data_IF_014612506205
#
_entry.id   IF_014612506205
#
_cell.length_a   1.000
_cell.length_b   1.000
_cell.length_c   1.000
_cell.angle_alpha   90.00
_cell.angle_beta   90.00
_cell.angle_gamma   90.00
#
_symmetry.space_group_name_H-M   'P 1'
#
loop_
_entity.id
_entity.type
_entity.pdbx_description
1 polymer ?
#
# COMPACT_ATOMS: atom_id res chain seq x y z
N UNK A 1 31.19 99.22 27.11
CA UNK A 1 30.03 98.91 25.96
C UNK A 1 31.15 97.92 24.98
N UNK A 2 32.41 97.36 25.06
CA UNK A 2 32.61 96.84 24.14
C UNK A 2 33.17 94.88 24.07
N UNK A 3 32.58 94.60 25.53
CA UNK A 3 32.92 93.23 25.87
C UNK A 3 31.74 92.25 25.79
N UNK A 4 30.34 92.82 26.07
CA UNK A 4 29.33 91.97 25.35
C UNK A 4 28.84 91.25 24.02
N UNK A 5 29.19 92.28 22.65
CA UNK A 5 29.59 91.93 21.60
C UNK A 5 30.23 90.66 21.06
N UNK A 6 31.42 90.50 21.47
CA UNK A 6 32.26 89.09 21.42
C UNK A 6 31.57 87.80 21.65
N UNK A 7 31.23 88.13 22.86
CA UNK A 7 30.37 86.97 23.56
C UNK A 7 28.99 86.31 22.92
N UNK A 8 28.55 87.45 22.76
CA UNK A 8 27.11 87.21 21.94
C UNK A 8 27.67 86.16 20.08
N UNK A 9 28.48 86.64 19.80
CA UNK A 9 28.59 86.55 18.30
C UNK A 9 29.78 85.14 18.24
N UNK A 10 30.21 84.87 19.56
CA UNK A 10 30.77 83.33 19.83
C UNK A 10 29.92 82.64 20.08
N UNK A 11 29.10 82.95 20.75
CA UNK A 11 27.54 81.99 21.18
C UNK A 11 26.57 81.80 19.80
N UNK A 12 26.82 82.83 18.72
CA UNK A 12 25.99 82.65 17.52
C UNK A 12 26.47 82.04 16.63
N UNK A 13 27.86 81.93 16.85
CA UNK A 13 29.05 80.82 15.86
C UNK A 13 29.07 79.57 16.36
N UNK A 14 28.97 79.64 17.30
CA UNK A 14 29.34 78.26 17.87
C UNK A 14 27.55 77.28 17.77
N UNK A 15 26.56 78.00 17.61
CA UNK A 15 25.21 77.83 17.44
C UNK A 15 25.44 77.49 15.76
N UNK A 16 25.76 78.13 15.03
CA UNK A 16 25.86 77.87 14.11
C UNK A 16 26.88 77.23 13.20
N UNK A 17 27.79 77.20 14.13
CA UNK A 17 28.79 75.77 13.42
C UNK A 17 28.28 74.03 14.01
N UNK A 18 27.54 74.38 15.39
CA UNK A 18 27.32 72.55 15.75
C UNK A 18 25.75 72.12 15.19
N UNK A 19 25.75 72.94 13.80
CA UNK A 19 24.57 72.58 13.02
C UNK A 19 25.31 72.00 11.39
N UNK A 20 26.72 72.26 11.61
CA UNK A 20 27.42 71.75 10.61
C UNK A 20 28.18 70.56 9.88
N UNK A 21 28.18 69.52 11.65
CA UNK A 21 29.18 68.91 11.38
C UNK A 21 28.31 67.25 11.39
N UNK A 22 26.97 67.20 10.82
CA UNK A 22 26.31 65.89 10.37
C UNK A 22 25.90 65.47 9.03
N UNK A 23 26.29 65.83 7.89
CA UNK A 23 26.40 66.20 6.94
C UNK A 23 26.83 65.42 5.63
N UNK A 24 27.37 64.23 5.54
CA UNK A 24 27.30 63.67 4.07
C UNK A 24 26.25 63.15 3.58
N UNK A 25 25.38 64.23 3.26
CA UNK A 25 23.54 64.19 2.89
C UNK A 25 23.45 64.40 1.47
N UNK A 26 24.24 63.39 0.60
CA UNK A 26 23.51 63.26 -0.69
C UNK A 26 21.60 62.91 -1.00
N UNK A 27 21.85 64.78 -1.10
CA UNK A 27 20.25 65.07 -1.08
C UNK A 27 20.18 65.71 -2.49
N UNK A 28 19.66 64.37 -3.44
CA UNK A 28 19.23 64.50 -4.99
C UNK A 28 17.74 64.39 -5.34
N UNK A 29 17.26 65.78 -5.51
CA UNK A 29 15.54 65.88 -5.51
C UNK A 29 14.49 66.06 -4.34
N UNK A 30 13.25 66.84 -4.15
CA UNK A 30 12.32 67.65 -3.59
C UNK A 30 11.90 66.67 -2.28
N UNK A 31 11.86 66.99 -1.34
CA UNK A 31 11.59 66.98 -0.01
C UNK A 31 11.79 66.19 0.66
N UNK A 32 13.20 65.67 0.49
CA UNK A 32 14.06 64.50 1.45
C UNK A 32 14.37 64.86 2.81
N UNK A 33 14.38 64.40 3.43
CA UNK A 33 14.63 64.38 5.25
C UNK A 33 15.63 63.51 5.43
N UNK A 34 16.76 63.82 5.76
CA UNK A 34 17.61 62.85 6.15
C UNK A 34 18.15 63.52 7.97
N UNK A 35 17.88 62.82 8.96
CA UNK A 35 17.86 63.92 10.15
C UNK A 35 18.80 62.15 11.36
N UNK A 36 18.71 61.18 10.83
CA UNK A 36 19.55 60.44 11.95
C UNK A 36 21.58 60.63 11.28
N UNK A 37 22.55 60.37 12.43
CA UNK A 37 23.54 61.02 12.50
C UNK A 37 24.24 59.60 11.28
N UNK A 38 24.52 60.31 10.17
CA UNK A 38 25.31 59.29 8.91
C UNK A 38 23.82 58.36 7.99
N UNK A 39 22.86 59.14 8.11
CA UNK A 39 21.88 59.00 7.63
C UNK A 39 21.54 59.31 5.61
N UNK A 40 21.39 58.79 5.07
CA UNK A 40 21.43 58.93 3.78
C UNK A 40 19.75 58.97 2.93
N UNK A 41 19.49 60.01 2.21
CA UNK A 41 18.50 59.90 1.58
C UNK A 41 18.31 60.97 0.49
N UNK A 42 17.98 60.04 -0.73
CA UNK A 42 18.60 60.05 -1.92
C UNK A 42 17.63 59.92 -3.37
N UNK A 43 16.95 61.02 -4.02
CA UNK A 43 15.52 60.71 -4.84
C UNK A 43 14.63 61.78 -4.07
N UNK A 44 13.70 61.29 -4.29
CA UNK A 44 12.22 62.30 -3.90
C UNK A 44 11.30 61.60 -2.77
N UNK A 45 11.24 63.06 -2.31
CA UNK A 45 10.24 62.38 -0.74
C UNK A 45 10.50 61.38 0.15
N UNK A 46 11.92 60.81 0.40
CA UNK A 46 12.29 60.03 1.08
C UNK A 46 12.72 60.40 2.51
N UNK A 47 12.51 60.04 3.35
CA UNK A 47 13.04 60.03 5.29
C UNK A 47 13.89 58.91 5.66
N UNK A 48 14.59 59.17 5.80
CA UNK A 48 16.24 58.81 6.55
C UNK A 48 16.64 59.06 7.97
N UNK A 49 15.79 58.78 9.15
CA UNK A 49 16.14 58.93 10.50
C UNK A 49 16.65 58.38 11.72
N UNK A 50 16.89 56.80 10.75
CA UNK A 50 17.37 56.26 11.52
C UNK A 50 18.93 56.57 11.64
N UNK A 51 19.96 56.37 12.86
CA UNK A 51 21.39 56.30 12.77
C UNK A 51 21.74 55.45 11.58
N UNK A 52 22.95 55.59 10.65
CA UNK A 52 22.92 55.41 9.52
C UNK A 52 21.98 54.63 8.57
N UNK A 53 20.81 55.41 8.69
CA UNK A 53 20.05 54.65 8.13
C UNK A 53 20.03 55.28 6.67
N UNK A 54 19.36 54.62 5.57
CA UNK A 54 19.84 54.65 3.93
C UNK A 54 18.31 54.51 3.30
N UNK A 55 17.60 55.69 2.61
CA UNK A 55 16.60 55.90 1.75
C UNK A 55 17.00 56.27 0.78
N UNK A 56 16.81 55.10 -0.29
CA UNK A 56 16.60 55.68 -2.34
C UNK A 56 15.64 55.35 -2.73
N UNK A 57 14.90 56.35 -3.94
CA UNK A 57 14.38 56.23 -4.56
C UNK A 57 12.98 57.14 -4.01
N UNK A 58 12.10 56.61 -4.68
CA UNK A 58 10.97 57.95 -4.09
C UNK A 58 9.73 57.41 -2.78
N UNK A 59 9.16 58.15 -2.46
CA UNK A 59 8.43 57.54 -0.76
C UNK A 59 9.07 56.75 0.18
N UNK A 60 10.38 56.78 -0.22
CA UNK A 60 10.88 55.59 1.26
C UNK A 60 11.21 56.30 2.31
N UNK A 61 11.03 55.41 3.50
CA UNK A 61 10.86 55.62 4.79
C UNK A 61 12.10 54.65 5.46
N UNK A 62 13.27 54.93 5.86
CA UNK A 62 14.26 53.97 7.07
C UNK A 62 14.15 54.83 7.99
N UNK A 63 13.66 54.62 9.07
CA UNK A 63 13.38 54.67 10.34
C UNK A 63 14.47 54.07 11.33
N UNK A 64 14.28 52.57 11.07
CA UNK A 64 15.32 51.83 12.06
C UNK A 64 16.80 52.52 12.03
N UNK A 65 17.34 52.15 13.07
CA UNK A 65 19.09 52.52 13.06
C UNK A 65 19.64 50.99 12.29
N UNK A 66 20.70 51.16 11.63
CA UNK A 66 21.13 51.00 10.51
C UNK A 66 20.31 50.04 9.11
N UNK A 67 18.67 51.01 8.75
CA UNK A 67 18.32 50.22 8.25
C UNK A 67 18.79 50.82 6.93
N UNK A 68 17.82 50.75 5.62
CA UNK A 68 17.65 50.59 4.54
C UNK A 68 16.47 50.53 3.97
N UNK A 69 16.20 51.52 2.97
CA UNK A 69 14.70 51.07 2.01
C UNK A 69 15.23 51.88 0.71
N UNK A 70 15.08 50.82 -0.14
CA UNK A 70 15.36 50.96 -1.66
C UNK A 70 14.20 50.80 -2.26
N UNK A 71 13.81 52.36 -3.66
CA UNK A 71 12.66 51.33 -4.29
C UNK A 71 11.45 52.82 -4.47
N UNK A 72 10.28 52.08 -4.19
CA UNK A 72 8.87 53.00 -4.32
C UNK A 72 7.93 52.89 -2.85
N UNK A 73 7.98 53.82 -2.21
CA UNK A 73 7.00 53.73 -0.94
C UNK A 73 7.51 51.72 -0.12
N UNK A 74 8.44 52.48 0.21
CA UNK A 74 9.19 51.17 1.18
C UNK A 74 9.39 52.03 2.85
N UNK A 75 8.86 50.76 3.92
CA UNK A 75 8.98 51.52 5.31
C UNK A 75 10.07 50.65 5.83
N UNK A 76 10.95 50.53 6.22
CA UNK A 76 11.99 50.07 7.05
C UNK A 76 12.20 50.41 8.64
N UNK A 77 11.79 49.91 9.55
CA UNK A 77 11.43 50.45 10.68
C UNK A 77 12.60 49.89 11.52
N UNK A 78 12.77 48.40 11.68
CA UNK A 78 13.14 47.48 12.41
C UNK A 78 15.20 47.86 12.53
N UNK A 79 15.57 47.03 13.51
CA UNK A 79 16.95 47.81 13.56
C UNK A 79 17.77 46.69 12.53
N UNK A 80 18.56 47.28 11.97
CA UNK A 80 19.51 46.56 10.59
C UNK A 80 18.45 45.94 9.61
N UNK A 81 17.52 46.46 9.29
CA UNK A 81 16.46 45.85 8.58
C UNK A 81 16.64 46.67 6.89
N UNK A 82 16.37 45.83 6.14
CA UNK A 82 16.49 46.43 4.86
C UNK A 82 15.49 45.99 4.20
N UNK A 83 14.44 46.70 2.89
CA UNK A 83 13.67 46.77 2.46
C UNK A 83 14.28 46.92 0.95
N UNK A 84 13.74 46.25 -0.26
CA UNK A 84 14.29 46.82 -1.57
C UNK A 84 13.18 46.37 -2.45
N UNK A 85 12.37 47.55 -3.46
CA UNK A 85 11.34 47.22 -4.17
C UNK A 85 9.89 48.08 -3.96
N UNK A 86 8.73 47.94 -4.42
CA UNK A 86 8.10 48.58 -4.02
C UNK A 86 6.97 48.05 -3.15
N UNK A 87 6.28 49.53 -2.15
CA UNK A 87 4.75 49.02 -0.85
C UNK A 87 5.36 47.72 0.05
N UNK A 88 6.63 47.90 0.36
CA UNK A 88 7.13 47.17 1.36
C UNK A 88 6.91 47.54 2.88
N UNK A 89 7.29 46.75 3.64
CA UNK A 89 7.23 47.39 5.11
C UNK A 89 8.25 46.17 5.96
N UNK A 90 9.42 46.57 6.53
CA UNK A 90 10.00 45.51 7.16
C UNK A 90 9.83 46.21 8.93
N UNK A 91 9.71 45.47 9.61
CA UNK A 91 9.41 45.56 10.73
C UNK A 91 10.56 45.05 11.74
N UNK A 92 10.66 43.74 11.54
CA UNK A 92 11.49 42.87 12.24
C UNK A 92 13.06 43.25 12.46
N UNK A 93 13.78 43.59 13.77
CA UNK A 93 15.14 43.81 13.49
C UNK A 93 15.15 42.45 12.61
N UNK A 94 16.56 42.87 12.15
CA UNK A 94 17.64 42.14 11.45
C UNK A 94 16.67 41.58 10.43
N UNK A 95 16.06 41.72 9.71
CA UNK A 95 14.54 41.42 8.75
C UNK A 95 14.95 42.49 7.15
N UNK A 96 15.02 41.16 6.31
CA UNK A 96 15.48 41.50 4.77
C UNK A 96 13.47 41.15 4.44
N UNK A 97 13.67 42.50 3.34
CA UNK A 97 12.22 42.01 2.22
C UNK A 97 12.49 43.07 1.29
N UNK A 98 12.09 41.94 0.38
CA UNK A 98 12.03 42.12 -0.93
C UNK A 98 10.77 41.72 -1.87
N UNK A 99 10.56 42.41 -3.00
CA UNK A 99 9.86 42.27 -4.00
C UNK A 99 8.82 43.73 -4.08
N UNK A 100 7.44 42.86 -4.30
CA UNK A 100 6.36 44.60 -4.76
C UNK A 100 5.19 43.94 -4.09
N UNK A 101 4.60 44.47 -2.91
CA UNK A 101 3.49 44.82 -2.04
C UNK A 101 2.24 45.50 -2.88
N UNK A 102 1.13 45.54 -2.30
CA UNK A 102 0.14 46.67 -2.34
C UNK A 102 -0.16 47.90 -1.80
N UNK A 103 -0.53 48.10 -2.85
CA UNK A 103 -0.74 49.79 -2.04
C UNK A 103 -1.12 50.32 -0.55
N UNK A 104 -2.65 49.66 -0.16
CA UNK A 104 -3.12 49.87 0.74
C UNK A 104 -2.68 48.59 1.95
N UNK A 105 -1.76 47.85 1.48
CA UNK A 105 -1.67 46.17 1.77
C UNK A 105 -0.39 46.05 2.06
N UNK A 106 0.78 46.96 2.13
CA UNK A 106 2.80 46.53 2.11
C UNK A 106 2.44 44.78 2.40
N UNK A 107 3.67 44.94 1.68
CA UNK A 107 4.10 43.04 1.96
C UNK A 107 5.10 43.67 3.52
N UNK A 108 4.34 42.98 4.75
CA UNK A 108 5.37 43.52 5.60
C UNK A 108 6.01 41.94 6.36
N UNK A 109 6.95 42.28 6.67
CA UNK A 109 7.89 41.00 7.66
C UNK A 109 8.43 41.68 8.75
N UNK A 110 7.67 41.56 9.43
CA UNK A 110 7.38 41.51 11.42
C UNK A 110 8.15 40.22 11.89
N UNK A 111 9.32 39.64 11.34
CA UNK A 111 9.99 38.60 12.10
C UNK A 111 11.22 38.68 12.36
N UNK A 112 11.78 39.11 13.39
CA UNK A 112 13.72 39.00 13.17
C UNK A 112 13.92 38.16 13.06
N UNK A 113 15.03 38.37 12.28
CA UNK A 113 16.04 37.60 11.87
C UNK A 113 15.21 36.68 10.68
N UNK A 114 14.67 37.50 9.68
CA UNK A 114 14.24 36.89 9.16
C UNK A 114 14.31 37.72 7.47
N UNK A 115 13.91 36.70 6.31
CA UNK A 115 14.38 37.09 4.91
C UNK A 115 12.85 36.76 4.22
N UNK A 116 12.41 37.55 3.57
CA UNK A 116 10.92 37.70 3.04
C UNK A 116 10.94 37.86 1.24
N UNK A 117 10.68 37.48 0.52
CA UNK A 117 10.31 37.22 -0.66
C UNK A 117 8.86 37.68 -0.83
N UNK A 118 8.34 38.58 -2.06
CA UNK A 118 7.31 38.41 -2.62
C UNK A 118 6.87 39.12 -3.24
N UNK A 119 5.63 39.12 -4.19
CA UNK A 119 5.41 40.15 -5.35
C UNK A 119 3.74 39.61 -5.93
N UNK A 120 3.18 41.36 -6.01
CA UNK A 120 1.87 41.75 -6.45
C UNK A 120 1.24 41.01 -5.23
N UNK A 121 1.63 40.94 -3.89
CA UNK A 121 0.72 40.88 -2.64
C UNK A 121 1.24 41.07 -1.91
N UNK A 122 0.12 41.13 -0.65
CA UNK A 122 0.42 41.44 1.16
C UNK A 122 0.74 40.23 1.68
N UNK A 123 1.06 39.00 0.42
CA UNK A 123 1.23 37.64 1.62
C UNK A 123 2.84 37.15 1.05
N UNK A 124 3.54 37.13 1.76
CA UNK A 124 4.91 36.41 1.60
C UNK A 124 4.54 35.24 0.57
N UNK A 125 5.49 35.27 -0.85
CA UNK A 125 5.86 33.80 -1.87
C UNK A 125 7.12 33.14 -1.00
N UNK A 126 7.85 33.73 -0.54
CA UNK A 126 9.27 33.08 0.08
C UNK A 126 9.53 33.55 1.69
N UNK A 127 10.03 32.50 2.58
CA UNK A 127 10.36 33.29 3.59
C UNK A 127 11.24 32.34 4.26
N UNK A 128 12.46 33.24 4.72
CA UNK A 128 13.48 32.42 5.24
C UNK A 128 13.40 32.69 7.41
N UNK A 129 13.48 31.87 8.02
CA UNK A 129 13.69 32.55 9.34
C UNK A 129 14.79 31.44 10.37
N UNK A 130 15.31 31.69 11.48
CA UNK A 130 16.22 31.12 12.35
C UNK A 130 15.08 30.13 12.94
N UNK A 131 15.79 28.97 13.13
CA UNK A 131 15.59 27.98 13.78
C UNK A 131 16.23 28.06 15.34
N UNK A 132 15.53 27.22 16.53
CA UNK A 132 15.35 27.46 18.18
C UNK A 132 16.80 26.27 17.99
N UNK A 133 17.75 27.29 18.79
CA UNK A 133 19.18 26.58 19.64
C UNK A 133 20.43 26.86 18.78
N UNK A 134 21.32 27.31 19.09
CA UNK A 134 22.59 27.54 18.96
C UNK A 134 23.60 26.57 18.03
N UNK A 135 23.91 27.21 16.69
CA UNK A 135 24.38 26.47 15.54
C UNK A 135 23.53 25.88 14.83
N UNK A 136 22.09 26.38 15.35
CA UNK A 136 20.77 25.87 13.68
C UNK A 136 21.20 26.66 12.66
N UNK A 137 20.81 26.04 11.65
CA UNK A 137 20.39 26.43 10.54
C UNK A 137 18.90 26.42 9.76
N UNK A 138 18.62 27.55 9.34
CA UNK A 138 17.34 28.33 9.58
C UNK A 138 16.33 27.27 8.35
N UNK A 139 14.75 27.14 8.90
CA UNK A 139 14.26 27.09 7.38
C UNK A 139 13.37 27.78 6.80
N UNK A 140 12.82 27.18 5.93
CA UNK A 140 12.48 27.75 5.04
C UNK A 140 10.89 27.57 4.40
N UNK A 141 9.85 28.97 4.19
CA UNK A 141 8.30 28.68 4.39
C UNK A 141 8.48 29.22 2.32
N UNK A 142 7.51 28.52 1.58
CA UNK A 142 7.41 28.83 0.75
C UNK A 142 5.06 29.23 0.79
N UNK A 143 4.68 29.75 0.04
CA UNK A 143 3.43 30.54 0.68
C UNK A 143 3.23 30.73 1.58
N UNK A 144 2.56 31.39 2.37
CA UNK A 144 1.39 32.34 3.28
C UNK A 144 1.66 31.44 4.60
N UNK A 145 3.34 30.73 4.90
CA UNK A 145 3.66 30.24 6.12
C UNK A 145 3.89 30.94 7.32
N UNK A 146 3.71 32.34 7.33
CA UNK A 146 4.17 32.90 8.51
C UNK A 146 5.50 32.24 9.35
N UNK A 147 5.72 31.96 10.32
CA UNK A 147 6.56 31.20 10.35
C UNK A 147 7.20 29.74 10.57
N UNK A 148 8.01 29.14 9.39
CA UNK A 148 7.99 27.99 9.19
C UNK A 148 7.89 26.62 10.35
N UNK A 149 7.64 25.57 10.49
CA UNK A 149 7.26 24.55 11.57
C UNK A 149 8.53 23.26 11.03
N UNK A 150 8.64 23.33 9.75
CA UNK A 150 9.63 22.62 9.48
C UNK A 150 10.65 23.20 8.81
N UNK A 151 11.71 22.81 7.90
CA UNK A 151 13.34 22.73 7.41
C UNK A 151 12.36 23.48 5.94
N UNK A 152 11.02 22.76 5.68
CA UNK A 152 10.77 23.15 4.21
C UNK A 152 9.25 23.11 4.85
N UNK A 153 8.70 24.11 4.64
CA UNK A 153 7.34 24.67 4.85
C UNK A 153 6.49 24.87 3.52
N UNK A 154 5.84 24.35 2.91
CA UNK A 154 4.69 24.54 1.68
C UNK A 154 3.82 24.98 2.18
N UNK A 155 3.19 26.11 1.82
CA UNK A 155 1.14 26.34 2.30
C UNK A 155 1.06 26.84 1.06
N UNK A 156 -0.67 26.57 0.84
CA UNK A 156 -1.01 26.93 -0.66
C UNK A 156 -1.79 27.73 0.14
N UNK A 157 -2.34 29.33 -0.84
CA UNK A 157 -3.73 29.78 -0.43
C UNK A 157 -4.80 28.99 -1.05
N UNK A 158 -5.97 30.32 -0.34
CA UNK A 158 -7.16 29.34 -0.75
C UNK A 158 -8.06 29.13 -1.89
N UNK A 159 -7.90 27.97 -2.56
CA UNK A 159 -8.67 27.54 -3.75
C UNK A 159 -7.11 26.84 -4.31
N UNK A 160 -5.60 27.17 -3.86
CA UNK A 160 -4.58 26.09 -4.77
C UNK A 160 -4.34 24.99 -3.96
N UNK A 161 -3.10 24.03 -4.50
CA UNK A 161 -2.91 22.86 -4.10
C UNK A 161 -1.32 22.71 -3.45
N UNK A 162 -0.94 23.04 -2.62
CA UNK A 162 0.14 22.52 -2.01
C UNK A 162 1.48 21.33 -2.08
N UNK A 163 1.68 21.60 -3.43
CA UNK A 163 1.86 20.33 -4.45
C UNK A 163 3.41 20.23 -4.25
N UNK A 164 4.58 19.44 -4.19
CA UNK A 164 5.33 19.11 -4.90
C UNK A 164 5.88 18.66 -6.03
N UNK A 165 6.18 19.21 -7.20
CA UNK A 165 6.14 18.57 -8.63
C UNK A 165 7.38 18.41 -8.80
N UNK A 166 7.77 17.31 -8.67
CA UNK A 166 9.06 16.52 -8.97
C UNK A 166 9.10 15.86 -10.47
N UNK A 167 9.71 16.36 -11.45
CA UNK A 167 10.01 15.65 -13.25
C UNK A 167 11.29 15.41 -13.46
N UNK A 168 11.10 14.08 -14.45
CA UNK A 168 12.90 14.21 -14.75
C UNK A 168 12.68 14.97 -15.89
N UNK A 169 13.85 15.05 -16.27
CA UNK A 169 14.45 16.06 -17.96
C UNK A 169 13.44 14.94 -18.97
N UNK A 170 13.24 14.11 -18.94
CA UNK A 170 12.92 13.47 -20.02
C UNK A 170 12.05 11.79 -19.29
N UNK A 171 11.12 11.79 -19.10
CA UNK A 171 9.89 11.17 -19.01
C UNK A 171 9.90 9.85 -19.82
N UNK A 172 9.86 10.36 -21.10
CA UNK A 172 9.47 9.00 -22.08
C UNK A 172 11.10 7.99 -22.50
N UNK A 173 12.11 8.31 -21.73
CA UNK A 173 12.97 7.97 -21.93
C UNK A 173 13.51 6.80 -20.56
N UNK A 174 12.47 7.19 -19.88
CA UNK A 174 12.76 6.65 -18.54
C UNK A 174 13.87 6.71 -17.30
N UNK A 175 13.78 8.41 -17.75
CA UNK A 175 14.48 9.17 -16.49
C UNK A 175 13.72 8.90 -15.27
N UNK A 176 14.75 9.54 -14.24
CA UNK A 176 13.69 9.43 -12.70
C UNK A 176 13.32 10.36 -12.21
N UNK A 177 12.30 10.62 -11.62
CA UNK A 177 12.36 11.75 -10.54
C UNK A 177 12.16 11.57 -9.17
N UNK A 178 12.96 11.77 -8.34
CA UNK A 178 13.44 11.53 -6.57
C UNK A 178 13.45 12.52 -5.85
N UNK A 179 12.12 11.96 -5.04
CA UNK A 179 12.67 12.91 -3.56
C UNK A 179 13.60 11.77 -2.79
N UNK A 180 14.81 12.14 -2.14
CA UNK A 180 15.16 11.01 -1.45
C UNK A 180 15.16 11.68 -0.04
N UNK A 181 14.92 10.56 1.14
CA UNK A 181 14.45 10.57 2.24
C UNK A 181 15.56 9.86 3.50
N UNK A 182 16.38 10.89 3.92
CA UNK A 182 17.77 10.45 4.86
C UNK A 182 18.60 10.67 4.06
N UNK A 183 18.98 9.27 3.39
CA UNK A 183 20.24 9.10 2.57
C UNK A 183 19.45 8.75 0.91
N UNK A 184 20.58 9.14 -0.35
CA UNK A 184 20.40 8.78 -1.75
C UNK A 184 19.40 7.65 -1.86
N UNK A 185 19.82 6.51 -1.10
CA UNK A 185 19.13 5.41 -1.22
C UNK A 185 17.69 5.22 -1.15
N UNK A 186 17.35 6.07 0.08
CA UNK A 186 15.72 5.91 0.71
C UNK A 186 15.16 7.09 -0.09
N UNK A 187 13.77 6.67 -0.63
CA UNK A 187 12.83 7.85 -1.02
C UNK A 187 12.40 7.35 -2.17
N UNK A 188 11.23 7.83 -2.60
CA UNK A 188 10.37 8.04 -3.62
C UNK A 188 10.54 8.33 -5.17
N UNK A 189 10.50 7.44 -5.86
CA UNK A 189 11.03 7.60 -7.35
C UNK A 189 9.58 7.30 -8.27
N UNK A 190 9.89 8.19 -9.72
CA UNK A 190 8.67 8.08 -10.79
C UNK A 190 9.40 7.45 -12.24
N UNK A 191 9.26 7.00 -12.62
CA UNK A 191 9.26 6.94 -13.89
C UNK A 191 8.52 6.25 -15.07
N UNK A 192 8.48 6.57 -16.64
CA UNK A 192 7.39 5.87 -17.16
C UNK A 192 7.56 4.59 -17.28
N UNK A 193 8.70 4.00 -17.14
CA UNK A 193 8.90 2.33 -17.51
C UNK A 193 8.23 1.25 -16.21
N UNK A 194 8.49 1.94 -15.25
CA UNK A 194 8.32 1.37 -13.75
C UNK A 194 7.25 2.17 -12.97
N UNK A 195 6.49 2.99 -13.47
CA UNK A 195 5.52 3.81 -12.62
C UNK A 195 6.54 4.54 -11.43
N UNK A 196 5.74 4.79 -9.71
CA UNK A 196 6.26 5.24 -9.18
C UNK A 196 6.73 3.97 -7.99
N UNK A 197 7.69 3.94 -7.30
CA UNK A 197 8.48 3.20 -6.53
C UNK A 197 9.12 3.88 -5.36
N UNK A 198 9.10 3.05 -4.44
CA UNK A 198 9.89 3.03 -3.40
C UNK A 198 11.08 2.63 -3.18
N UNK A 199 12.65 3.44 -3.37
CA UNK A 199 13.69 2.92 -3.31
C UNK A 199 14.02 2.83 -1.50
N UNK A 200 15.12 1.77 -1.49
CA UNK A 200 15.20 1.51 -0.06
C UNK A 200 17.14 0.63 -0.47
N UNK A 201 17.53 0.62 0.62
CA UNK A 201 18.86 -0.14 0.64
C UNK A 201 18.49 -1.28 0.95
N UNK A 202 19.60 -2.29 0.52
CA UNK A 202 19.05 -3.88 1.26
C UNK A 202 19.48 -3.91 2.35
N UNK A 203 18.58 -5.00 3.47
CA UNK A 203 18.32 -5.04 4.86
C UNK A 203 18.17 -4.01 5.62
N UNK A 204 17.25 -2.57 4.90
CA UNK A 204 17.06 -1.09 5.90
C UNK A 204 15.87 -1.09 5.73
N UNK A 205 15.01 -1.53 4.79
CA UNK A 205 13.87 -1.39 4.56
C UNK A 205 12.30 -2.22 5.42
N UNK A 206 12.39 -3.26 5.76
CA UNK A 206 11.80 -4.47 6.62
C UNK A 206 12.66 -5.00 7.61
N UNK A 207 13.44 -4.35 8.31
CA UNK A 207 13.97 -5.20 9.27
C UNK A 207 13.02 -5.43 10.19
N UNK A 208 11.65 -5.85 10.41
CA UNK A 208 10.12 -5.93 10.49
C UNK A 208 9.46 -6.41 9.65
N UNK A 209 9.78 -6.11 8.46
CA UNK A 209 8.17 -6.60 7.36
C UNK A 209 6.98 -5.54 7.33
N UNK A 210 7.14 -4.07 7.97
CA UNK A 210 5.85 -3.24 7.17
C UNK A 210 5.66 -1.85 6.81
N UNK A 211 5.01 -1.90 5.38
CA UNK A 211 4.47 -0.58 5.04
C UNK A 211 3.10 -0.22 6.46
N UNK A 212 3.58 0.82 6.92
CA UNK A 212 2.74 1.60 8.22
C UNK A 212 1.73 2.49 7.37
N UNK A 213 0.86 2.09 6.92
CA UNK A 213 -0.57 3.24 6.62
C UNK A 213 -1.41 3.38 7.50
N UNK A 214 -1.77 4.19 8.27
CA UNK A 214 -2.44 4.26 9.02
C UNK A 214 -2.99 4.04 10.53
N UNK A 215 -3.27 4.64 11.82
CA UNK A 215 -3.34 3.69 12.65
C UNK A 215 -4.62 2.52 12.71
N UNK A 216 -3.93 1.34 12.76
CA UNK A 216 -5.08 0.24 12.33
C UNK A 216 -4.13 -0.98 12.20
N UNK A 217 -2.88 -0.65 11.44
CA UNK A 217 -2.29 -1.62 10.74
C UNK A 217 -1.64 -2.99 12.05
N UNK A 218 -1.95 -3.86 11.83
CA UNK A 218 -1.82 -4.99 13.07
C UNK A 218 -0.30 -6.23 12.24
N UNK A 219 0.50 -6.24 12.64
CA UNK A 219 1.49 -7.40 12.27
C UNK A 219 0.78 -8.16 11.82
N UNK A 220 1.48 -8.76 10.74
CA UNK A 220 1.06 -9.83 9.46
C UNK A 220 0.59 -9.37 8.41
N UNK A 221 0.34 -8.58 7.68
CA UNK A 221 -0.48 -7.85 7.54
C UNK A 221 0.61 -7.81 5.69
N UNK A 222 0.29 -8.60 4.48
CA UNK A 222 0.48 -8.51 2.90
C UNK A 222 -0.15 -7.39 2.56
N UNK A 223 -0.01 -7.18 1.73
CA UNK A 223 -0.30 -6.43 0.27
C UNK A 223 -0.32 -7.57 -0.77
N UNK A 224 -1.40 -7.52 -1.35
CA UNK A 224 -1.30 -9.59 -2.05
C UNK A 224 -1.45 -8.96 -3.59
N UNK A 225 -2.32 -7.96 -4.14
CA UNK A 225 -2.77 -7.32 -5.34
C UNK A 225 -3.69 -6.36 -5.65
N UNK A 226 -4.01 -5.43 -6.43
CA UNK A 226 -4.57 -4.38 -7.01
C UNK A 226 -5.93 -5.21 -7.08
N UNK A 227 -7.22 -5.27 -7.42
CA UNK A 227 -8.00 -5.20 -8.71
C UNK A 227 -7.81 -5.07 -9.65
N UNK A 228 -8.33 -5.22 -10.94
CA UNK A 228 -8.46 -5.00 -12.23
C UNK A 228 -9.01 -3.24 -12.15
N UNK A 229 -9.19 -2.19 -11.17
CA UNK A 229 -9.58 -1.13 -10.66
C UNK A 229 -8.87 -0.65 -10.66
N UNK A 230 -7.69 -1.27 -9.62
CA UNK A 230 -6.77 -0.41 -8.89
C UNK A 230 -6.51 -0.35 -7.60
N UNK A 231 -7.89 -0.67 -6.97
CA UNK A 231 -8.21 -0.64 -5.07
C UNK A 231 -7.29 -1.76 -4.88
N UNK A 232 -6.61 -1.35 -3.74
CA UNK A 232 -5.85 -2.31 -2.61
C UNK A 232 -6.79 -3.07 -1.84
N UNK A 233 -6.91 -4.37 -1.41
CA UNK A 233 -8.16 -4.69 -0.46
C UNK A 233 -6.88 -5.41 1.02
N UNK A 234 -6.95 -4.95 1.50
CA UNK A 234 -6.34 -5.57 2.87
C UNK A 234 -7.29 -7.00 3.23
N UNK A 235 -7.11 -8.11 3.48
CA UNK A 235 -7.41 -9.38 3.62
C UNK A 235 -6.71 -9.88 4.99
N UNK A 236 -7.39 -10.38 6.27
CA UNK A 236 -7.07 -11.03 6.89
C UNK A 236 -6.84 -11.92 6.24
N UNK A 237 -5.62 -12.48 6.46
CA UNK A 237 -5.28 -14.12 5.50
C UNK A 237 -5.90 -15.01 6.67
N UNK A 238 -6.95 -15.34 6.77
CA UNK A 238 -7.83 -16.87 7.58
C UNK A 238 -7.30 -17.55 6.47
N UNK A 239 -6.32 -18.24 6.72
CA UNK A 239 -6.01 -19.35 5.68
C UNK A 239 -6.71 -20.09 6.04
N UNK A 240 -7.71 -20.92 5.82
CA UNK A 240 -8.15 -22.32 5.94
C UNK A 240 -7.06 -23.25 6.07
N UNK A 241 -6.94 -23.96 7.26
CA UNK A 241 -5.46 -24.78 7.46
C UNK A 241 -5.03 -25.53 6.40
N UNK A 242 -3.90 -25.35 5.33
CA UNK A 242 -3.66 -25.59 4.34
C UNK A 242 -3.82 -26.81 3.77
N UNK A 243 -4.90 -27.21 2.80
CA UNK A 243 -5.08 -28.66 2.68
C UNK A 243 -4.38 -29.03 1.81
N UNK A 244 -3.84 -30.47 2.42
CA UNK A 244 -2.89 -30.89 2.42
C UNK A 244 -2.36 -31.58 0.97
N UNK A 245 -3.46 -31.44 0.41
CA UNK A 245 -3.78 -31.29 -1.27
C UNK A 245 -3.12 -30.10 -1.83
N UNK A 246 -2.13 -29.86 -2.63
CA UNK A 246 -1.98 -29.04 -3.35
C UNK A 246 -2.25 -29.03 -4.83
N UNK A 247 -2.39 -28.07 -5.53
CA UNK A 247 -2.62 -28.12 -7.05
C UNK A 247 -1.14 -28.46 -7.14
N UNK A 248 -0.85 -29.76 -8.28
CA UNK A 248 0.54 -29.51 -8.77
C UNK A 248 0.35 -30.05 -10.53
N UNK A 249 0.62 -29.20 -11.39
CA UNK A 249 0.12 -29.71 -12.58
C UNK A 249 -1.19 -29.55 -12.92
N UNK A 250 -1.50 -29.09 -14.32
CA UNK A 250 -2.99 -29.62 -14.58
C UNK A 250 -3.49 -30.59 -14.02
N UNK A 251 -2.69 -31.86 -14.18
CA UNK A 251 -3.13 -33.12 -13.98
C UNK A 251 -2.73 -34.08 -13.28
N UNK A 252 -1.22 -33.72 -12.34
CA UNK A 252 -1.23 -34.17 -11.66
C UNK A 252 -1.37 -34.77 -10.07
N UNK A 253 -2.02 -33.60 -9.61
CA UNK A 253 -2.68 -33.74 -8.54
C UNK A 253 -4.02 -32.79 -8.74
N UNK A 254 -4.75 -32.65 -8.59
CA UNK A 254 -6.21 -32.01 -8.49
C UNK A 254 -6.92 -31.44 -7.89
N UNK A 255 -7.03 -30.24 -7.07
CA UNK A 255 -7.69 -30.20 -5.38
C UNK A 255 -8.98 -29.13 -5.88
N UNK A 256 -10.00 -29.58 -6.03
CA UNK A 256 -11.25 -28.62 -5.97
C UNK A 256 -12.62 -28.61 -5.34
N UNK A 257 -13.23 -27.83 -4.64
CA UNK A 257 -14.16 -27.94 -3.69
C UNK A 257 -14.81 -29.30 -3.43
N UNK A 258 -13.00 -29.58 -2.18
CA UNK A 258 -13.04 -30.86 -1.52
C UNK A 258 -13.10 -32.39 -1.99
N UNK A 259 -12.95 -32.16 -3.42
CA UNK A 259 -12.67 -33.69 -4.17
C UNK A 259 -11.04 -33.43 -5.11
N UNK A 260 -10.34 -34.77 -4.79
CA UNK A 260 -8.94 -34.95 -5.38
C UNK A 260 -8.63 -35.63 -6.46
N UNK A 261 -8.13 -35.78 -7.47
CA UNK A 261 -8.22 -36.09 -8.58
C UNK A 261 -6.53 -36.45 -8.87
N UNK A 262 -6.12 -37.71 -9.06
CA UNK A 262 -5.36 -37.88 -9.26
C UNK A 262 -4.84 -38.50 -11.03
N UNK A 263 -4.06 -37.73 -11.60
CA UNK A 263 -3.90 -38.26 -13.23
C UNK A 263 -4.90 -37.36 -13.73
N UNK A 264 -6.27 -37.02 -13.34
CA UNK A 264 -7.10 -36.37 -13.95
C UNK A 264 -7.85 -35.18 -13.22
N UNK A 265 -8.26 -33.96 -13.97
CA UNK A 265 -8.97 -33.57 -13.45
C UNK A 265 -10.54 -33.55 -12.96
N UNK A 266 -11.33 -34.38 -14.12
CA UNK A 266 -12.72 -34.43 -13.77
C UNK A 266 -12.68 -35.97 -12.78
N UNK A 267 -13.25 -35.73 -11.97
CA UNK A 267 -13.56 -36.65 -10.31
C UNK A 267 -14.89 -37.30 -10.72
N UNK A 268 -15.43 -36.93 -11.94
CA UNK A 268 -17.04 -37.93 -12.07
C UNK A 268 -18.12 -37.72 -11.19
N UNK A 269 -17.46 -36.54 -10.08
CA UNK A 269 -18.83 -36.32 -9.01
C UNK A 269 -18.45 -37.20 -7.81
N UNK A 270 -17.17 -37.82 -7.76
CA UNK A 270 -16.85 -38.85 -6.66
C UNK A 270 -15.44 -38.31 -5.91
N UNK A 271 -15.64 -38.86 -4.96
CA UNK A 271 -14.55 -37.85 -3.61
C UNK A 271 -13.12 -37.89 -4.14
N UNK A 272 -12.89 -38.79 -4.75
CA UNK A 272 -11.45 -39.56 -5.54
C UNK A 272 -11.40 -39.90 -6.58
N UNK A 273 -10.66 -39.01 -7.46
CA UNK A 273 -10.42 -40.51 -8.81
C UNK A 273 -9.12 -40.29 -9.16
N UNK A 274 -9.00 -41.34 -9.39
CA UNK A 274 -7.36 -41.78 -9.49
C UNK A 274 -7.40 -42.25 -11.44
N UNK A 275 -6.52 -41.93 -12.47
CA UNK A 275 -6.30 -42.13 -13.68
C UNK A 275 -4.95 -42.79 -13.87
N UNK A 276 -5.29 -44.17 -13.02
CA UNK A 276 -4.73 -44.93 -12.99
C UNK A 276 -4.30 -45.68 -12.44
N UNK A 277 -3.17 -46.97 -11.64
CA UNK A 277 -3.25 -48.29 -10.81
C UNK A 277 -3.01 -47.77 -9.20
N UNK A 278 -3.70 -48.29 -8.16
CA UNK A 278 -3.31 -47.83 -6.81
C UNK A 278 -3.05 -49.05 -6.48
N UNK A 279 -1.97 -48.67 -5.98
CA UNK A 279 -0.99 -49.57 -4.52
C UNK A 279 -1.59 -49.45 -3.71
N UNK A 280 -2.37 -50.43 -2.64
CA UNK A 280 -2.37 -50.30 -1.27
C UNK A 280 -2.31 -51.61 -0.59
N UNK A 281 -1.97 -51.37 0.95
CA UNK A 281 -1.39 -52.94 1.97
C UNK A 281 -2.70 -53.20 1.72
N UNK A 282 -3.88 -52.43 2.20
CA UNK A 282 -5.24 -52.83 2.32
C UNK A 282 -6.48 -51.71 1.95
N UNK A 283 -7.60 -52.19 1.58
CA UNK A 283 -8.41 -51.05 1.19
C UNK A 283 -9.85 -51.91 2.29
N UNK A 284 -10.00 -50.83 3.18
CA UNK A 284 -11.49 -51.46 4.09
C UNK A 284 -12.85 -50.88 3.38
N UNK A 285 -13.62 -51.13 3.29
CA UNK A 285 -14.75 -51.27 2.51
C UNK A 285 -15.71 -51.16 3.46
N UNK A 286 -16.66 -50.39 4.24
CA UNK A 286 -17.49 -50.27 5.21
C UNK A 286 -18.90 -49.26 3.99
N UNK A 287 -19.53 -50.92 3.95
CA UNK A 287 -21.14 -50.43 2.86
C UNK A 287 -22.31 -50.53 4.05
N UNK A 288 -23.13 -49.37 3.82
CA UNK A 288 -24.08 -49.28 4.94
C UNK A 288 -25.08 -50.57 4.85
N UNK A 289 -25.40 -51.29 4.19
CA UNK A 289 -25.87 -52.39 4.04
C UNK A 289 -25.54 -53.78 4.90
N UNK A 290 -26.76 -54.67 5.41
CA UNK A 290 -26.73 -55.69 6.21
C UNK A 290 -25.23 -56.85 5.60
N UNK A 291 -24.42 -56.57 5.41
CA UNK A 291 -23.39 -57.71 4.58
C UNK A 291 -23.66 -59.21 4.99
N UNK A 292 -24.46 -59.86 4.85
CA UNK A 292 -24.51 -61.21 4.47
C UNK A 292 -25.47 -62.36 5.52
N UNK A 293 -25.33 -63.19 5.01
CA UNK A 293 -26.13 -64.55 6.14
C UNK A 293 -27.31 -64.48 5.38
N UNK A 294 -27.99 -64.08 4.73
CA UNK A 294 -29.83 -63.73 4.85
C UNK A 294 -30.13 -65.05 3.49
N UNK A 295 -29.01 -65.25 2.39
CA UNK A 295 -29.40 -66.73 2.11
C UNK A 295 -29.57 -68.16 2.62
N UNK A 296 -29.00 -68.03 3.87
CA UNK A 296 -29.36 -68.49 4.84
C UNK A 296 -30.65 -69.10 5.60
N UNK A 297 -31.30 -68.07 5.44
CA UNK A 297 -32.50 -67.72 6.16
C UNK A 297 -33.77 -68.43 5.89
N UNK A 298 -34.75 -69.26 6.55
CA UNK A 298 -35.62 -70.32 6.50
C UNK A 298 -36.65 -70.13 5.02
N UNK A 299 -36.78 -68.78 4.95
CA UNK A 299 -37.71 -68.00 3.92
C UNK A 299 -37.23 -66.90 2.87
N UNK A 300 -35.44 -67.78 2.42
CA UNK A 300 -34.34 -67.53 1.34
C UNK A 300 -34.99 -68.52 0.07
N UNK A 301 -36.11 -68.25 -0.98
CA UNK A 301 -36.25 -69.07 -2.26
C UNK A 301 -34.96 -68.71 -3.14
N UNK A 302 -34.25 -70.40 -2.61
CA UNK A 302 -33.18 -70.86 -3.73
C UNK A 302 -33.55 -71.07 -5.44
N UNK A 303 -33.10 -70.56 -6.48
CA UNK A 303 -33.66 -70.93 -7.31
C UNK A 303 -33.58 -72.12 -8.31
N UNK A 304 -34.24 -72.79 -8.30
CA UNK A 304 -34.20 -74.12 -8.84
C UNK A 304 -33.06 -74.61 -9.72
N UNK A 305 -32.29 -75.68 -10.04
CA UNK A 305 -31.11 -76.01 -10.58
C UNK A 305 -31.64 -75.68 -12.40
N UNK A 306 -32.76 -76.29 -12.47
CA UNK A 306 -33.54 -76.20 -13.87
C UNK A 306 -33.23 -74.83 -14.79
N UNK A 307 -33.93 -73.56 -13.81
CA UNK A 307 -34.45 -72.85 -13.83
C UNK A 307 -33.34 -71.73 -14.21
N UNK A 308 -32.41 -72.20 -13.36
CA UNK A 308 -30.75 -71.59 -13.25
C UNK A 308 -30.53 -71.98 -14.94
N UNK A 309 -29.99 -72.64 -14.93
CA UNK A 309 -29.39 -73.83 -16.45
C UNK A 309 -30.43 -72.91 -17.46
N UNK A 310 -31.45 -72.63 -17.13
CA UNK A 310 -32.34 -72.08 -18.27
C UNK A 310 -31.95 -70.44 -18.64
N UNK A 311 -31.69 -69.93 -17.49
CA UNK A 311 -30.77 -68.11 -17.10
C UNK A 311 -29.54 -67.81 -17.59
N UNK A 312 -28.95 -69.08 -17.62
CA UNK A 312 -27.45 -68.89 -17.82
C UNK A 312 -27.73 -68.92 -19.48
N UNK A 313 -28.18 -70.47 -19.90
CA UNK A 313 -28.25 -70.57 -21.29
C UNK A 313 -28.81 -69.36 -22.25
N UNK A 314 -29.73 -68.48 -21.31
CA UNK A 314 -29.99 -67.65 -22.05
C UNK A 314 -29.39 -65.81 -21.84
N UNK A 315 -28.79 -65.89 -20.88
CA UNK A 315 -27.93 -64.63 -19.98
C UNK A 315 -26.68 -64.45 -20.58
N UNK A 316 -26.09 -65.83 -20.19
CA UNK A 316 -24.83 -65.87 -20.50
C UNK A 316 -23.74 -65.56 -18.99
N UNK A 317 -24.45 -65.16 -17.93
CA UNK A 317 -24.37 -64.69 -16.79
C UNK A 317 -25.12 -65.34 -15.87
N UNK A 318 -24.73 -65.60 -14.47
CA UNK A 318 -25.02 -65.33 -13.27
C UNK A 318 -26.45 -64.73 -13.22
N UNK A 319 -27.45 -64.87 -12.17
CA UNK A 319 -28.21 -63.99 -11.86
C UNK A 319 -27.99 -62.76 -10.90
N UNK A 320 -28.64 -61.66 -10.90
CA UNK A 320 -27.46 -60.38 -10.40
C UNK A 320 -26.45 -60.59 -10.12
N UNK A 321 -25.86 -61.43 -11.43
CA UNK A 321 -24.11 -60.72 -11.25
C UNK A 321 -24.40 -59.95 -12.74
N UNK A 322 -23.84 -58.49 -12.95
CA UNK A 322 -23.70 -57.65 -13.95
C UNK A 322 -23.02 -58.21 -15.12
N UNK A 323 -23.61 -58.19 -16.68
CA UNK A 323 -23.39 -58.43 -17.64
C UNK A 323 -21.88 -58.12 -17.70
N UNK A 324 -20.79 -58.95 -18.56
CA UNK A 324 -19.41 -58.12 -19.43
C UNK A 324 -20.07 -56.90 -20.11
N UNK A 325 -20.69 -56.36 -20.55
CA UNK A 325 -21.31 -55.08 -21.25
C UNK A 325 -22.06 -53.95 -19.92
N UNK A 326 -22.50 -54.56 -19.19
CA UNK A 326 -22.72 -53.03 -18.27
C UNK A 326 -21.27 -52.97 -17.54
N UNK A 327 -20.88 -53.58 -17.50
CA UNK A 327 -19.23 -53.61 -16.52
C UNK A 327 -18.61 -53.09 -17.34
N UNK A 328 -18.60 -52.78 -18.85
CA UNK A 328 -18.01 -52.47 -19.66
C UNK A 328 -18.32 -51.02 -19.51
N UNK A 329 -19.53 -50.51 -19.69
CA UNK A 329 -19.94 -49.07 -19.62
C UNK A 329 -19.74 -48.20 -18.29
N UNK A 330 -20.47 -48.54 -17.60
CA UNK A 330 -20.67 -48.00 -15.99
C UNK A 330 -19.68 -48.78 -15.05
N UNK A 331 -18.65 -49.73 -15.42
CA UNK A 331 -17.54 -50.45 -14.28
C UNK A 331 -18.00 -51.13 -13.18
N UNK A 332 -17.91 -51.54 -12.01
CA UNK A 332 -18.45 -52.27 -11.07
C UNK A 332 -18.20 -51.72 -9.60
N UNK A 333 -18.68 -51.57 -8.68
CA UNK A 333 -18.49 -51.32 -6.95
C UNK A 333 -17.84 -52.39 -6.89
N UNK A 334 -16.33 -52.09 -6.20
CA UNK A 334 -16.08 -53.61 -5.17
C UNK A 334 -16.31 -53.98 -3.80
N UNK A 335 -17.03 -52.78 -3.43
CA UNK A 335 -18.08 -53.83 -1.86
C UNK A 335 -19.18 -54.44 -2.78
N UNK A 336 -20.19 -54.04 -3.63
CA UNK A 336 -21.55 -54.45 -4.30
C UNK A 336 -20.73 -56.11 -4.52
N UNK A 337 -19.99 -56.02 -5.42
CA UNK A 337 -19.21 -57.52 -6.40
C UNK A 337 -18.88 -58.34 -5.47
N UNK A 338 -18.25 -57.78 -3.87
CA UNK A 338 -17.83 -58.94 -3.05
C UNK A 338 -19.23 -59.21 -2.37
N UNK A 339 -20.39 -58.81 -1.97
CA UNK A 339 -21.31 -58.64 -1.67
C UNK A 339 -21.74 -59.68 -2.36
N UNK A 340 -21.90 -59.93 -4.06
CA UNK A 340 -22.75 -60.05 -5.05
C UNK A 340 -21.66 -61.68 -5.09
N UNK A 341 -20.69 -61.97 -5.44
CA UNK A 341 -19.60 -63.03 -5.08
C UNK A 341 -20.06 -63.69 -3.82
N UNK A 342 -19.97 -63.15 -2.79
CA UNK A 342 -20.53 -63.55 -1.07
C UNK A 342 -21.98 -64.50 -1.47
N UNK A 343 -23.10 -63.93 -2.09
CA UNK A 343 -24.25 -64.57 -2.20
C UNK A 343 -24.56 -65.60 -2.90
N UNK A 344 -22.89 -65.59 -4.31
CA UNK A 344 -23.04 -66.83 -4.97
C UNK A 344 -22.83 -67.74 -4.31
N UNK A 345 -21.51 -67.74 -3.06
CA UNK A 345 -20.80 -68.42 -2.98
C UNK A 345 -21.81 -69.52 -1.43
N UNK A 346 -22.57 -68.94 -0.83
CA UNK A 346 -24.14 -68.96 0.08
C UNK A 346 -24.76 -70.20 -1.10
N UNK A 347 -25.93 -69.77 -2.08
CA UNK A 347 -26.26 -69.89 -2.89
C UNK A 347 -25.51 -71.61 -3.24
N UNK A 348 -24.43 -71.22 -4.08
CA UNK A 348 -23.63 -73.15 -4.62
C UNK A 348 -23.40 -73.68 -3.00
N UNK A 349 -23.61 -72.98 -1.77
CA UNK A 349 -23.26 -74.00 -1.15
C UNK A 349 -24.22 -74.58 -0.62
N UNK A 350 -25.71 -74.72 -0.76
CA UNK A 350 -26.82 -74.77 -0.27
C UNK A 350 -27.36 -75.79 -1.66
N UNK A 351 -26.64 -75.36 -3.26
CA UNK A 351 -26.93 -76.43 -3.92
C UNK A 351 -26.05 -77.92 -3.83
N UNK A 352 -24.75 -77.67 -3.33
CA UNK A 352 -24.03 -78.97 -2.96
C UNK A 352 -24.65 -79.52 -1.51
N UNK A 353 -25.29 -79.22 -0.67
CA UNK A 353 -25.15 -79.65 0.35
C UNK A 353 -26.81 -80.51 -0.24
N UNK A 354 -27.43 -80.01 -1.08
CA UNK A 354 -28.78 -80.65 -1.59
C UNK A 354 -28.17 -81.77 -2.46
N UNK A 355 -27.22 -81.93 -3.00
CA UNK A 355 -26.88 -82.89 -4.09
C UNK A 355 -26.33 -83.64 -3.40
N UNK A 356 -25.61 -83.83 -2.53
CA UNK A 356 -24.93 -84.74 -0.89
C UNK A 356 -26.71 -85.53 -0.69
N UNK A 357 -27.71 -84.71 -0.04
CA UNK A 357 -28.28 -85.02 0.14
C UNK A 357 -29.05 -86.51 -0.90
N UNK A 358 -28.92 -85.64 -2.23
CA UNK A 358 -29.67 -86.78 -3.23
C UNK A 358 -28.63 -87.74 -3.51
N UNK A 359 -27.58 -87.76 -3.91
CA UNK A 359 -26.72 -88.72 -3.39
C UNK A 359 -26.51 -89.97 -2.65
N UNK A 360 -26.60 -89.64 -1.12
CA UNK A 360 -26.46 -90.15 0.02
C UNK A 360 -27.91 -91.35 -0.10
N UNK A 361 -29.32 -90.53 -0.55
CA UNK A 361 -30.67 -91.37 -1.09
C UNK A 361 -30.61 -92.21 -1.87
N UNK A 362 -29.64 -91.91 -2.94
CA UNK A 362 -29.39 -92.81 -4.01
C UNK A 362 -28.49 -93.86 -4.06
N UNK A 363 -27.45 -93.94 -3.21
CA UNK A 363 -26.33 -94.52 -2.40
C UNK A 363 -27.38 -95.34 -1.54
N UNK A 364 -28.56 -95.20 -0.60
CA UNK A 364 -29.29 -96.02 0.12
C UNK A 364 -30.01 -96.78 -0.85
N UNK A 365 -30.74 -96.17 -1.62
CA UNK A 365 -31.59 -96.86 -2.55
C UNK A 365 -30.82 -98.52 -3.39
N UNK A 366 -29.48 -97.87 -4.17
CA UNK A 366 -28.77 -98.50 -4.51
C UNK A 366 -28.10 -100.21 -3.65
N UNK A 367 -28.21 -99.67 -2.84
CA UNK A 367 -27.70 -100.56 -1.18
C UNK A 367 -28.71 -101.93 -1.26
N UNK A 368 -30.22 -100.95 -0.94
CA UNK A 368 -31.32 -102.07 -1.09
C UNK A 368 -31.69 -102.52 -2.21
N UNK A 369 -30.94 -102.08 -3.45
CA UNK A 369 -31.62 -102.87 -4.84
C UNK A 369 -29.99 -104.18 -4.78
N UNK A 370 -29.03 -103.52 -4.63
CA UNK A 370 -28.05 -104.56 -4.73
C UNK A 370 -28.10 -105.85 -3.33
N UNK A 371 -28.85 -105.89 -2.01
CA UNK A 371 -29.52 -106.47 -1.40
C UNK A 371 -30.64 -107.81 -1.99
N UNK A 372 -31.58 -106.83 -2.42
CA UNK A 372 -32.80 -107.65 -3.31
C UNK A 372 -31.90 -108.93 -4.68
N UNK A 373 -30.96 -108.04 -4.97
CA UNK A 373 -30.58 -109.04 -5.98
C UNK A 373 -29.44 -110.24 -5.48
N UNK A 374 -29.38 -109.76 -4.36
CA UNK A 374 -28.80 -111.30 -3.78
C UNK A 374 -29.31 -112.46 -2.96
N UNK A 375 -30.58 -111.63 -2.49
CA UNK A 375 -31.33 -113.10 -2.75
C UNK A 375 -32.46 -114.00 -3.41
N UNK A 376 -32.30 -113.31 -4.90
CA UNK A 376 -32.64 -113.71 -6.03
C UNK A 376 -31.42 -115.12 -6.67
#
# INVERSE_FOLDING_TARGET
MKKTKGLLLVILMTIFLTNLFGQDCVSCVENTTGVGKYANAMGRNNVATGYYSSAMGRYNQATGNASMALGFTNLSIGEYSTTIGSYLKSVGNNSFVIGSGLENMPLTNNIANSIMFGGVSNLPTLIVTGSSGMGTTGMIGIGNTGFPLYKLHLRADDGEAAAVFIQPFNWSRGDYASLALGNQLHGISANERYGLFFKTQSFYNFNEGYLKYGMGAREGSVLLCADSEGTAVWTRLELPAPSPWLTSGTSDIYFSAGKVGIGTINTYGYELAVLGKILADEVMIKHPVDWGDYVFKPDYNLMPLNELSLFIKKNQHLPNVPSEKEVMVNGYGLAEMNEILLKKVEELTLYILEQQKVLETQQAELNVIKDQLKKK
#
